data_IF_340535700577
#
_entry.id   IF_340535700577
#
_cell.length_a   1.000
_cell.length_b   1.000
_cell.length_c   1.000
_cell.angle_alpha   90.00
_cell.angle_beta   90.00
_cell.angle_gamma   90.00
#
_symmetry.space_group_name_H-M   'P 1'
#
loop_
_entity.id
_entity.type
_entity.pdbx_description
1 polymer ?
#
# COMPACT_ATOMS: atom_id res chain seq x y z
N UNK A 1 10.14 -5.94 52.57
CA UNK A 1 8.93 -6.95 52.01
C UNK A 1 7.93 -5.97 50.67
N UNK A 2 8.29 -6.59 49.74
CA UNK A 2 9.02 -7.40 49.13
C UNK A 2 8.89 -6.66 47.64
N UNK A 3 10.12 -6.93 46.60
CA UNK A 3 10.42 -6.51 45.36
C UNK A 3 9.43 -7.55 44.22
N UNK A 4 8.97 -6.71 43.43
CA UNK A 4 7.77 -7.19 42.47
C UNK A 4 9.22 -7.40 41.26
N UNK A 5 9.93 -8.95 41.08
CA UNK A 5 10.50 -8.74 39.75
C UNK A 5 9.24 -9.03 38.83
N UNK A 6 9.73 -7.93 37.50
CA UNK A 6 8.65 -7.98 36.21
C UNK A 6 9.45 -8.90 35.39
N UNK A 7 8.74 -10.01 35.03
CA UNK A 7 8.84 -11.25 34.44
C UNK A 7 9.31 -10.63 33.02
N UNK A 8 10.78 -11.07 32.19
CA UNK A 8 11.13 -10.48 30.80
C UNK A 8 9.67 -11.52 30.41
N UNK A 9 9.74 -10.52 28.72
CA UNK A 9 8.74 -11.02 28.35
C UNK A 9 9.76 -12.09 27.35
N UNK A 10 9.29 -13.48 27.08
CA UNK A 10 10.05 -14.26 26.05
C UNK A 10 10.71 -13.35 24.94
N UNK A 11 11.94 -13.52 24.76
CA UNK A 11 12.36 -12.99 23.22
C UNK A 11 11.92 -14.19 21.72
N UNK A 12 11.77 -13.36 21.03
CA UNK A 12 11.36 -14.19 19.80
C UNK A 12 12.21 -15.00 19.30
N UNK A 13 12.35 -16.55 19.19
CA UNK A 13 13.56 -17.24 18.72
C UNK A 13 13.64 -16.28 16.84
N UNK A 14 15.38 -16.51 16.62
CA UNK A 14 15.39 -16.35 15.52
C UNK A 14 14.67 -17.52 14.18
N UNK A 15 14.41 -17.13 13.18
CA UNK A 15 13.82 -18.32 11.96
C UNK A 15 15.04 -18.82 12.03
N UNK A 16 14.51 -20.81 12.10
CA UNK A 16 15.37 -21.19 11.29
C UNK A 16 15.31 -21.63 9.45
N UNK A 17 16.70 -22.06 9.32
CA UNK A 17 17.06 -21.71 7.57
C UNK A 17 15.84 -22.23 6.93
N UNK A 18 15.18 -23.43 7.27
CA UNK A 18 13.66 -24.08 6.34
C UNK A 18 12.73 -23.05 6.37
N UNK A 19 12.51 -22.15 7.71
CA UNK A 19 11.54 -21.01 7.92
C UNK A 19 11.44 -19.79 6.85
N UNK A 20 12.32 -19.64 6.28
CA UNK A 20 13.23 -18.06 5.59
C UNK A 20 13.01 -19.04 4.24
N UNK A 21 13.21 -19.97 4.00
CA UNK A 21 13.23 -20.48 2.89
C UNK A 21 11.74 -20.48 2.18
N UNK A 22 11.11 -21.21 2.94
CA UNK A 22 9.48 -21.68 2.94
C UNK A 22 9.05 -20.45 2.77
N UNK A 23 9.30 -19.08 3.38
CA UNK A 23 8.52 -17.91 3.77
C UNK A 23 9.11 -17.08 2.25
N UNK A 24 10.20 -16.82 2.02
CA UNK A 24 10.90 -16.61 0.41
C UNK A 24 9.90 -17.03 -0.55
N UNK A 25 10.01 -18.45 -1.01
CA UNK A 25 9.08 -19.01 -1.48
C UNK A 25 7.48 -18.30 -1.69
N UNK A 26 7.16 -18.25 -0.63
CA UNK A 26 5.45 -18.18 -0.59
C UNK A 26 5.84 -16.48 -0.98
N UNK A 27 6.34 -15.70 -0.44
CA UNK A 27 6.61 -14.49 -0.85
C UNK A 27 6.76 -13.82 -2.32
N UNK A 28 7.77 -14.75 -3.06
CA UNK A 28 7.46 -14.92 -3.96
C UNK A 28 6.65 -15.50 -5.54
N UNK A 29 5.95 -15.84 -4.79
CA UNK A 29 4.43 -16.67 -5.36
C UNK A 29 3.87 -15.58 -5.71
N UNK A 30 3.00 -14.59 -4.14
CA UNK A 30 2.33 -13.80 -3.95
C UNK A 30 2.87 -12.46 -4.73
N UNK A 31 4.26 -12.17 -5.08
CA UNK A 31 4.49 -10.99 -6.06
C UNK A 31 4.27 -11.24 -7.01
N UNK A 32 4.69 -12.77 -7.52
CA UNK A 32 4.66 -13.16 -8.95
C UNK A 32 3.63 -13.08 -9.38
N UNK A 33 2.47 -13.36 -8.74
CA UNK A 33 0.75 -13.17 -8.78
C UNK A 33 0.54 -11.78 -8.58
N UNK A 34 0.88 -11.09 -7.77
CA UNK A 34 0.44 -9.46 -8.05
C UNK A 34 0.98 -9.08 -9.53
N UNK A 35 2.48 -8.71 -9.88
CA UNK A 35 3.16 -8.53 -10.98
C UNK A 35 2.38 -8.80 -11.57
N UNK A 36 1.99 -10.11 -12.27
CA UNK A 36 1.52 -10.41 -13.55
C UNK A 36 0.09 -10.00 -13.64
N UNK A 37 -0.74 -9.65 -12.84
CA UNK A 37 -1.94 -8.86 -12.18
C UNK A 37 -1.74 -6.94 -13.03
N UNK A 38 -1.09 -6.74 -12.17
CA UNK A 38 -0.75 -5.13 -12.24
C UNK A 38 -0.16 -5.15 -13.60
N UNK A 39 0.92 -5.68 -14.26
CA UNK A 39 1.13 -5.21 -15.02
C UNK A 39 0.11 -4.90 -16.36
N UNK A 40 -0.66 -6.34 -16.24
CA UNK A 40 -1.77 -6.14 -16.94
C UNK A 40 -2.50 -4.58 -17.31
N UNK A 41 -2.33 -4.36 -15.93
CA UNK A 41 -3.67 -3.08 -15.45
C UNK A 41 -4.82 -4.25 -14.45
N UNK A 42 -4.84 -3.25 -13.61
CA UNK A 42 -6.28 -4.05 -12.32
C UNK A 42 -6.69 -2.14 -12.35
N UNK A 43 -8.10 -2.74 -12.07
CA UNK A 43 -8.95 -1.78 -11.99
C UNK A 43 -9.02 -1.22 -10.07
N UNK A 44 -9.21 0.01 -10.49
CA UNK A 44 -9.46 0.60 -8.66
C UNK A 44 -10.06 1.60 -8.47
N UNK A 45 -10.15 2.00 -7.59
CA UNK A 45 -10.67 3.38 -7.18
C UNK A 45 -9.68 4.21 -6.66
N UNK A 46 -9.17 5.70 -7.02
CA UNK A 46 -7.97 6.48 -6.99
C UNK A 46 -9.27 7.84 -6.01
N UNK A 47 -8.25 8.59 -5.16
CA UNK A 47 -9.05 9.07 -4.53
C UNK A 47 -8.33 10.38 -4.90
N UNK A 48 -9.15 11.89 -5.19
CA UNK A 48 -8.44 12.84 -5.22
C UNK A 48 -8.89 13.47 -3.72
N UNK A 49 -7.30 13.95 -2.86
CA UNK A 49 -7.60 13.84 -1.25
C UNK A 49 -8.10 15.25 -1.08
N UNK A 50 -8.07 16.32 -2.09
CA UNK A 50 -8.52 17.55 -2.05
C UNK A 50 -9.88 18.08 -1.66
N UNK A 51 -10.88 17.17 -2.53
CA UNK A 51 -12.41 17.05 -2.05
C UNK A 51 -12.89 15.80 -2.11
N UNK A 52 -12.90 14.25 -2.01
CA UNK A 52 -12.70 13.34 -1.49
C UNK A 52 -13.43 12.61 -3.22
N UNK A 53 -12.93 13.22 -4.18
CA UNK A 53 -13.74 12.58 -5.17
C UNK A 53 -13.23 11.25 -5.80
N UNK A 54 -14.19 10.51 -5.80
CA UNK A 54 -13.77 8.67 -6.22
C UNK A 54 -13.60 8.67 -7.77
N UNK A 55 -12.45 8.39 -8.37
CA UNK A 55 -12.25 8.48 -10.01
C UNK A 55 -11.81 6.40 -9.58
N UNK A 56 -12.59 6.12 -10.70
CA UNK A 56 -12.94 4.64 -10.97
C UNK A 56 -11.72 4.75 -12.05
N UNK A 57 -10.74 3.87 -11.79
CA UNK A 57 -9.33 3.63 -12.87
C UNK A 57 -8.94 2.59 -12.96
N UNK A 58 -7.70 2.16 -13.47
CA UNK A 58 -6.82 1.25 -13.03
C UNK A 58 -5.62 1.71 -12.70
N UNK A 59 -5.01 0.88 -11.79
CA UNK A 59 -3.47 1.11 -11.47
C UNK A 59 -2.82 -0.05 -12.36
N UNK A 60 -1.44 0.33 -12.62
CA UNK A 60 -0.67 -0.91 -13.24
C UNK A 60 1.11 -0.72 -12.59
N UNK A 61 2.07 -2.28 -12.91
CA UNK A 61 3.06 -1.60 -12.52
C UNK A 61 3.55 -1.94 -14.03
N UNK A 62 4.64 -1.34 -14.20
CA UNK A 62 5.45 -1.36 -15.06
C UNK A 62 6.16 -3.05 -15.38
N UNK A 63 6.32 -2.98 -16.89
CA UNK A 63 7.22 -4.60 -16.56
C UNK A 63 8.67 -4.63 -16.10
N UNK A 64 9.44 -3.41 -15.77
CA UNK A 64 10.27 -3.56 -14.74
C UNK A 64 10.15 -3.73 -13.70
N UNK A 65 8.82 -3.52 -12.73
CA UNK A 65 8.91 -3.09 -11.53
C UNK A 65 9.16 -2.02 -10.99
N UNK A 66 10.00 -0.93 -11.23
CA UNK A 66 9.83 0.34 -11.68
C UNK A 66 9.12 0.98 -10.71
N UNK A 67 8.12 1.47 -11.40
CA UNK A 67 6.62 1.93 -11.31
C UNK A 67 5.13 1.70 -11.11
N UNK A 68 4.79 1.85 -9.92
CA UNK A 68 3.58 1.74 -9.46
C UNK A 68 2.32 3.07 -10.20
N UNK A 69 1.49 3.03 -11.20
CA UNK A 69 1.01 4.05 -12.22
C UNK A 69 -0.33 3.85 -12.11
N UNK A 70 -0.82 5.33 -11.81
CA UNK A 70 -2.48 5.28 -11.25
C UNK A 70 -3.07 5.91 -13.11
N UNK A 71 -3.39 5.32 -13.72
CA UNK A 71 -4.05 6.28 -14.45
C UNK A 71 -4.98 6.79 -14.54
N UNK A 72 -5.12 8.09 -15.70
CA UNK A 72 -6.19 9.10 -15.17
C UNK A 72 -7.61 8.64 -15.86
N UNK A 73 -8.30 8.69 -14.75
CA UNK A 73 -10.04 8.87 -15.18
C UNK A 73 -10.05 8.84 -16.48
N UNK A 74 -9.37 10.31 -16.99
CA UNK A 74 -10.29 11.01 -18.22
C UNK A 74 -9.28 10.22 -19.49
N UNK A 75 -8.26 10.20 -19.41
CA UNK A 75 -7.54 9.94 -20.21
C UNK A 75 -6.48 8.53 -20.21
N UNK A 76 -6.65 7.12 -20.46
CA UNK A 76 -5.97 6.17 -19.75
C UNK A 76 -4.42 5.45 -20.39
N UNK A 77 -4.08 6.85 -21.54
CA UNK A 77 -2.89 7.48 -21.92
C UNK A 77 -1.51 8.31 -20.89
N UNK A 78 -2.69 9.41 -20.20
CA UNK A 78 -1.97 9.72 -19.02
C UNK A 78 -1.92 9.00 -17.47
N UNK A 79 -0.90 9.22 -16.66
CA UNK A 79 -1.02 8.87 -15.16
C UNK A 79 -1.64 10.54 -14.63
N UNK A 80 -2.41 9.55 -13.42
CA UNK A 80 -2.55 10.63 -12.45
C UNK A 80 -1.33 10.64 -11.31
N UNK A 81 -0.71 9.11 -11.17
CA UNK A 81 0.45 8.86 -10.21
C UNK A 81 0.99 8.34 -11.24
N UNK A 82 3.04 8.90 -10.71
CA UNK A 82 3.76 7.69 -11.27
C UNK A 82 4.40 7.66 -9.87
N UNK A 83 4.12 6.37 -9.31
CA UNK A 83 5.46 6.49 -8.02
C UNK A 83 6.19 5.23 -8.28
N UNK A 84 7.61 5.43 -8.08
CA UNK A 84 8.57 4.67 -8.26
C UNK A 84 8.26 3.62 -6.99
N UNK A 85 8.41 2.09 -7.36
CA UNK A 85 8.09 1.53 -6.19
C UNK A 85 9.28 1.47 -4.95
N UNK A 86 10.76 1.47 -5.49
CA UNK A 86 11.99 1.39 -4.44
C UNK A 86 11.88 3.31 -3.75
N UNK A 87 11.08 4.30 -3.87
CA UNK A 87 11.04 4.97 -3.25
C UNK A 87 9.52 5.05 -2.69
N UNK A 88 8.79 4.15 -2.25
CA UNK A 88 7.76 3.98 -1.10
C UNK A 88 8.35 3.42 -0.02
N UNK A 89 7.93 4.65 1.11
CA UNK A 89 8.53 4.56 1.91
C UNK A 89 7.32 4.00 3.11
N UNK A 90 6.25 3.99 2.89
CA UNK A 90 4.92 3.32 4.02
C UNK A 90 3.78 2.75 3.18
N UNK A 91 3.29 2.46 3.49
CA UNK A 91 1.62 2.00 2.62
C UNK A 91 1.11 1.40 4.31
N UNK A 92 -0.14 2.14 4.06
CA UNK A 92 -1.33 2.24 5.56
C UNK A 92 -2.42 1.70 5.18
N UNK A 93 -3.01 1.20 5.94
CA UNK A 93 -4.45 0.23 6.12
C UNK A 93 -5.61 0.36 6.85
N UNK A 94 -6.35 0.86 6.96
CA UNK A 94 -7.34 1.07 8.12
C UNK A 94 -6.96 0.15 9.18
N UNK A 95 -6.88 -1.07 8.82
CA UNK A 95 -6.64 -2.21 9.81
C UNK A 95 -5.99 -2.27 10.93
N UNK A 96 -4.77 -2.37 10.01
CA UNK A 96 -3.23 -1.89 10.72
C UNK A 96 -2.73 -0.98 11.38
N UNK A 97 -3.69 0.52 10.90
CA UNK A 97 -3.12 1.29 11.34
C UNK A 97 -3.83 3.14 11.79
N UNK A 98 -5.36 2.55 11.84
CA UNK A 98 -6.06 3.14 12.13
C UNK A 98 -6.44 4.31 11.24
N UNK A 99 -7.83 4.97 11.03
CA UNK A 99 -8.36 5.88 10.49
C UNK A 99 -7.92 6.85 10.63
N UNK A 100 -6.71 7.36 11.84
CA UNK A 100 -6.49 8.84 12.14
C UNK A 100 -5.05 9.08 10.99
N UNK A 101 -4.53 7.89 10.27
CA UNK A 101 -3.97 8.29 9.00
C UNK A 101 -4.05 8.95 7.81
N UNK A 102 -5.74 8.52 7.41
CA UNK A 102 -5.99 8.98 6.36
C UNK A 102 -6.35 10.94 6.27
N UNK A 103 -6.44 11.15 5.10
CA UNK A 103 -7.23 12.59 4.75
C UNK A 103 -8.97 12.32 5.02
N UNK A 104 -9.12 13.66 5.67
CA UNK A 104 -10.66 13.02 5.89
C UNK A 104 -12.00 12.89 5.26
N UNK A 105 -11.43 13.24 4.23
CA UNK A 105 -11.92 13.76 2.78
C UNK A 105 -12.09 12.06 2.03
N UNK A 106 -11.43 11.58 2.16
CA UNK A 106 -10.65 10.00 1.76
C UNK A 106 -11.90 9.47 2.77
N UNK A 107 -12.11 9.55 4.08
CA UNK A 107 -12.37 8.22 4.71
C UNK A 107 -14.15 8.78 4.72
N UNK A 108 -14.35 10.18 4.55
CA UNK A 108 -15.54 10.56 4.13
C UNK A 108 -16.35 9.91 3.11
N UNK A 109 -15.42 9.51 1.84
CA UNK A 109 -15.90 8.71 0.50
C UNK A 109 -16.15 7.18 0.70
N UNK A 110 -14.57 6.83 1.33
CA UNK A 110 -15.32 4.93 1.51
C UNK A 110 -16.26 4.87 2.55
N UNK A 111 -16.54 3.77 1.83
CA UNK A 111 -18.10 3.41 2.21
C UNK A 111 -17.53 2.29 3.44
N UNK A 112 -18.36 1.85 4.27
CA UNK A 112 -18.02 0.94 5.12
C UNK A 112 -17.66 -0.30 5.15
N UNK A 113 -17.81 -1.14 3.87
CA UNK A 113 -17.72 -2.18 3.50
C UNK A 113 -16.25 -1.97 2.18
N UNK A 114 -16.24 -0.71 2.45
CA UNK A 114 -14.52 -0.18 1.59
C UNK A 114 -13.34 -0.33 2.49
N UNK A 115 -13.62 -0.35 3.95
CA UNK A 115 -12.30 0.20 4.73
C UNK A 115 -11.09 -0.62 4.78
N UNK A 116 -11.66 -2.09 4.56
CA UNK A 116 -10.86 -3.24 4.59
C UNK A 116 -9.89 -3.28 3.33
N UNK A 117 -10.49 -2.50 2.32
CA UNK A 117 -9.38 -2.57 1.07
C UNK A 117 -9.11 -0.75 0.36
N UNK A 118 -9.20 0.02 1.70
CA UNK A 118 -8.60 1.28 1.19
C UNK A 118 -7.05 1.43 1.45
N UNK A 119 -6.09 1.95 0.81
CA UNK A 119 -4.47 2.08 1.03
C UNK A 119 -4.32 3.35 0.47
N UNK A 120 -3.40 3.84 1.31
CA UNK A 120 -2.42 5.22 1.32
C UNK A 120 -0.99 4.66 0.88
N UNK A 121 -0.24 5.12 0.00
CA UNK A 121 0.87 4.76 -0.55
C UNK A 121 1.58 6.36 0.07
N UNK A 122 2.63 6.10 0.62
CA UNK A 122 3.52 7.13 1.15
C UNK A 122 5.36 6.70 0.13
N UNK A 123 5.44 8.25 -0.82
CA UNK A 123 6.34 7.99 -1.18
C UNK A 123 7.41 9.09 -1.54
N UNK A 124 8.85 9.00 -1.51
CA UNK A 124 10.08 9.92 -1.43
C UNK A 124 9.82 10.77 -2.93
N UNK A 125 9.45 12.21 -3.27
CA UNK A 125 10.10 12.20 -5.04
C UNK A 125 11.71 12.75 -4.45
N UNK A 126 11.72 12.35 -6.07
CA UNK A 126 13.45 13.15 -6.77
C UNK A 126 13.89 14.29 -5.91
N UNK A 127 12.89 15.36 -5.29
CA UNK A 127 13.59 16.59 -4.61
C UNK A 127 13.29 16.22 -3.18
N UNK A 128 13.08 15.27 -2.14
CA UNK A 128 13.22 15.20 -1.08
C UNK A 128 11.50 15.73 -0.69
N UNK A 129 10.58 15.74 -0.95
CA UNK A 129 9.23 15.73 -0.77
C UNK A 129 8.63 15.12 -1.03
N UNK A 130 7.31 14.39 -0.07
CA UNK A 130 6.74 13.27 0.45
C UNK A 130 5.23 13.46 -0.26
N UNK A 131 5.79 12.55 -1.47
CA UNK A 131 4.06 12.52 -1.71
C UNK A 131 3.15 11.28 -1.45
N UNK A 132 1.83 11.61 -1.36
CA UNK A 132 0.83 10.54 -0.98
C UNK A 132 -0.57 10.50 -2.06
N UNK A 133 -1.58 9.03 -1.79
CA UNK A 133 -2.26 9.11 -2.63
C UNK A 133 -3.07 7.83 -1.92
N UNK A 134 -4.15 7.88 -2.25
CA UNK A 134 -4.90 6.86 -1.70
C UNK A 134 -5.93 6.31 -2.78
N UNK A 135 -6.26 4.83 -2.75
CA UNK A 135 -7.03 4.09 -3.45
C UNK A 135 -7.43 2.94 -3.01
N UNK A 136 -8.74 2.14 -3.31
CA UNK A 136 -9.24 1.04 -2.67
C UNK A 136 -8.36 0.15 -4.15
N UNK A 137 -8.03 -1.36 -3.12
CA UNK A 137 -7.52 -2.42 -4.31
C UNK A 137 -8.26 -3.55 -3.72
#
# INVERSE_FOLDING_TARGET
>A
RGAGAREGAPAARPPTPEEKEADKERLQRLVNSFARKAVKGAACTYFNEKNGERLSTQYRIDKGLEHLVVLSHKDPNRAEVTCPVVAIQDIYSIVEDGESCFPREVLSAVQPDERERLLMVVYQGGNDAVYRFCMLE
#
